data_IF_210610213229
#
_entry.id   IF_210610213229
#
_cell.length_a   1.000
_cell.length_b   1.000
_cell.length_c   1.000
_cell.angle_alpha   90.00
_cell.angle_beta   90.00
_cell.angle_gamma   90.00
#
_symmetry.space_group_name_H-M   'P 1'
#
loop_
_entity.id
_entity.type
_entity.pdbx_description
1 polymer ?
#
# COMPACT_ATOMS: atom_id res chain seq x y z
N UNK A 1 1.43 5.91 -2.07
CA UNK A 1 1.74 4.29 -1.55
C UNK A 1 0.37 3.79 -0.94
N UNK A 2 0.19 2.67 -1.42
CA UNK A 2 -1.13 1.87 -0.53
C UNK A 2 -0.57 0.77 -0.09
N UNK A 3 -0.99 0.18 0.52
CA UNK A 3 -0.98 -1.23 1.28
C UNK A 3 -1.94 -2.18 1.10
N UNK A 4 -1.50 -3.27 0.60
CA UNK A 4 -2.40 -4.77 -0.01
C UNK A 4 -2.35 -5.47 1.80
N UNK A 5 -3.53 -6.64 1.29
CA UNK A 5 -4.06 -7.23 2.98
C UNK A 5 -2.57 -7.75 3.40
N UNK A 6 -2.46 -8.17 4.57
CA UNK A 6 -1.26 -8.68 5.64
C UNK A 6 -1.66 -9.85 4.82
N UNK A 7 -0.49 -11.05 4.84
CA UNK A 7 -0.52 -12.17 4.79
C UNK A 7 -1.14 -12.81 6.34
N UNK A 8 -0.81 -14.34 6.14
CA UNK A 8 -1.24 -15.22 7.55
C UNK A 8 0.23 -15.12 8.32
N UNK A 9 -0.23 -14.82 9.59
CA UNK A 9 0.91 -14.83 10.68
C UNK A 9 1.66 -16.77 10.06
N UNK A 10 3.09 -15.94 10.23
CA UNK A 10 4.14 -17.72 10.56
C UNK A 10 3.47 -18.63 11.51
N UNK A 11 3.00 -17.82 12.44
CA UNK A 11 2.66 -19.08 13.78
C UNK A 11 1.29 -18.66 13.93
N UNK A 12 0.80 -19.38 14.81
CA UNK A 12 -0.60 -19.73 15.34
C UNK A 12 -0.87 -19.19 16.90
N UNK A 13 0.68 -19.42 17.63
CA UNK A 13 0.81 -18.95 19.28
C UNK A 13 2.54 -18.11 19.47
N UNK A 14 2.31 -17.59 20.68
CA UNK A 14 3.88 -16.84 21.00
C UNK A 14 4.60 -16.57 19.66
N UNK A 15 4.17 -15.36 19.05
CA UNK A 15 4.53 -14.29 18.12
C UNK A 15 4.85 -15.19 16.71
N UNK A 16 5.14 -14.18 15.75
CA UNK A 16 5.08 -14.45 14.46
C UNK A 16 5.68 -13.51 13.55
N UNK A 17 5.94 -13.11 12.34
CA UNK A 17 5.50 -12.70 11.03
C UNK A 17 4.86 -12.26 10.26
N UNK A 18 4.15 -11.31 10.03
CA UNK A 18 3.57 -11.39 8.82
C UNK A 18 3.89 -9.99 7.44
N UNK A 19 3.52 -10.28 6.14
CA UNK A 19 3.96 -9.68 5.01
C UNK A 19 2.86 -9.11 4.55
N UNK A 20 2.96 -7.96 4.10
CA UNK A 20 2.04 -7.04 3.16
C UNK A 20 2.81 -6.92 1.59
N UNK A 21 1.97 -6.63 0.72
CA UNK A 21 2.57 -5.64 -0.32
C UNK A 21 2.26 -4.28 -0.26
N UNK A 22 3.79 -3.60 -0.68
CA UNK A 22 3.06 -2.22 -0.75
C UNK A 22 3.35 -1.46 -1.82
N UNK A 23 2.51 -0.78 -2.78
CA UNK A 23 2.45 -0.50 -4.29
C UNK A 23 2.61 1.00 -4.26
N UNK A 24 3.34 1.41 -5.06
CA UNK A 24 3.12 2.97 -5.43
C UNK A 24 1.67 3.44 -6.47
N UNK A 25 0.94 4.45 -5.81
CA UNK A 25 -0.71 4.82 -6.75
C UNK A 25 -0.03 6.20 -6.86
N UNK A 26 -1.00 6.20 -7.98
CA UNK A 26 -1.06 7.48 -8.34
C UNK A 26 -2.79 7.51 -8.06
N UNK A 27 -3.40 8.62 -7.32
CA UNK A 27 -4.45 8.80 -7.04
C UNK A 27 -5.41 9.86 -7.73
N UNK A 28 -6.15 9.64 -8.16
CA UNK A 28 -7.39 10.62 -9.23
C UNK A 28 -8.48 11.06 -8.37
N UNK A 29 -8.73 12.17 -8.38
CA UNK A 29 -9.73 12.13 -7.30
C UNK A 29 -10.49 13.58 -8.17
N UNK A 30 -11.86 13.46 -7.73
CA UNK A 30 -12.96 14.25 -8.76
C UNK A 30 -13.10 15.45 -8.21
N UNK A 31 -13.75 16.02 -8.74
CA UNK A 31 -14.14 17.50 -8.57
C UNK A 31 -15.00 17.68 -6.94
N UNK A 32 -15.10 17.18 -6.48
CA UNK A 32 -15.45 17.18 -4.94
C UNK A 32 -14.46 16.64 -4.34
N UNK A 33 -13.06 16.05 -4.49
CA UNK A 33 -12.19 15.93 -3.73
C UNK A 33 -12.00 14.45 -3.67
N UNK A 34 -12.83 13.85 -3.92
CA UNK A 34 -13.13 12.20 -3.54
C UNK A 34 -11.88 11.05 -4.41
N UNK A 35 -11.30 10.33 -3.92
CA UNK A 35 -10.41 9.58 -4.47
C UNK A 35 -11.56 8.46 -5.40
N UNK A 36 -11.69 8.79 -6.68
CA UNK A 36 -12.01 7.46 -6.99
C UNK A 36 -11.44 6.64 -7.85
N UNK A 37 -10.29 6.76 -8.50
CA UNK A 37 -8.68 5.79 -9.02
C UNK A 37 -7.63 5.83 -7.93
N UNK A 38 -6.87 4.50 -8.04
CA UNK A 38 -5.77 4.14 -7.47
C UNK A 38 -5.21 3.62 -8.44
N UNK A 39 -4.43 4.35 -9.10
CA UNK A 39 -3.79 3.34 -10.13
C UNK A 39 -2.41 3.26 -10.07
N UNK A 40 -2.26 2.19 -10.11
CA UNK A 40 -0.55 1.15 -9.31
C UNK A 40 -0.30 2.03 -10.95
N UNK A 41 0.87 2.48 -10.31
CA UNK A 41 2.59 2.78 -11.10
C UNK A 41 3.60 2.53 -10.34
N UNK A 42 4.81 2.71 -11.33
CA UNK A 42 6.41 2.46 -10.69
C UNK A 42 6.53 2.92 -9.68
N UNK A 43 7.59 2.48 -8.58
CA UNK A 43 7.80 3.08 -7.37
C UNK A 43 8.60 4.32 -7.28
N UNK A 44 9.37 4.77 -8.64
CA UNK A 44 10.08 5.97 -8.71
C UNK A 44 9.03 7.15 -9.00
N UNK A 45 7.86 6.93 -9.19
CA UNK A 45 6.75 8.00 -8.52
C UNK A 45 6.73 8.31 -7.20
N UNK A 46 7.08 7.74 -6.34
CA UNK A 46 6.58 7.71 -5.39
C UNK A 46 7.70 7.98 -4.24
N UNK A 47 8.92 8.12 -4.89
CA UNK A 47 9.94 8.60 -4.31
C UNK A 47 10.44 9.25 -3.26
N UNK A 48 9.79 10.58 -3.28
CA UNK A 48 9.33 11.65 -2.03
C UNK A 48 8.63 11.31 -0.87
N UNK A 49 8.31 9.95 -0.61
CA UNK A 49 7.23 9.83 -0.12
C UNK A 49 7.81 8.77 0.84
N UNK A 50 7.70 8.24 2.12
CA UNK A 50 8.46 6.81 2.81
C UNK A 50 7.05 6.33 2.23
N UNK A 51 8.20 4.78 1.83
CA UNK A 51 7.32 3.79 1.16
C UNK A 51 6.72 2.83 3.32
N UNK A 52 5.40 2.69 3.39
CA UNK A 52 5.21 2.13 4.33
C UNK A 52 6.19 0.59 4.77
N UNK A 53 6.34 0.10 6.02
CA UNK A 53 6.74 -0.90 6.22
C UNK A 53 5.59 -1.63 6.67
#
# INVERSE_FOLDING_TARGET
WMTGKWSECTASCDGGYQTRKVYCVESSNDTSGIVVENRKVDDHYCWQTHRPV
#
